data_IF_177756881845
#
_entry.id   IF_177756881845
#
_cell.length_a   1.000
_cell.length_b   1.000
_cell.length_c   1.000
_cell.angle_alpha   90.00
_cell.angle_beta   90.00
_cell.angle_gamma   90.00
#
_symmetry.space_group_name_H-M   'P 1'
#
loop_
_entity.id
_entity.type
_entity.pdbx_description
1 polymer ?
#
# COMPACT_ATOMS: atom_id res chain seq x y z
N UNK A 1 20.68 -78.52 -0.28
CA UNK A 1 20.96 -78.08 -1.58
C UNK A 1 19.53 -77.85 -1.26
N UNK A 2 18.66 -76.98 -2.63
CA UNK A 2 17.59 -76.75 -2.69
C UNK A 2 16.13 -77.26 -2.28
N UNK A 3 15.38 -76.27 -1.58
CA UNK A 3 13.59 -76.54 -1.46
C UNK A 3 13.39 -75.26 -2.15
N UNK A 4 12.44 -75.70 -3.47
CA UNK A 4 11.51 -74.90 -4.00
C UNK A 4 10.25 -74.47 -3.43
N UNK A 5 9.87 -73.16 -2.96
CA UNK A 5 8.70 -73.16 -2.64
C UNK A 5 7.56 -72.48 -3.33
N UNK A 6 6.30 -72.74 -3.85
CA UNK A 6 5.65 -72.70 -4.96
C UNK A 6 5.24 -71.37 -5.26
N UNK A 7 5.35 -71.24 -6.56
CA UNK A 7 4.81 -70.10 -7.35
C UNK A 7 3.00 -69.99 -7.65
N UNK A 8 2.41 -69.68 -6.34
CA UNK A 8 1.40 -69.54 -6.68
C UNK A 8 0.96 -67.98 -7.82
N UNK A 9 0.86 -68.62 -8.88
CA UNK A 9 0.00 -67.91 -9.91
C UNK A 9 -1.15 -67.44 -9.73
N UNK A 10 -1.80 -66.12 -10.20
CA UNK A 10 -3.16 -66.30 -10.96
C UNK A 10 -3.96 -65.24 -9.69
N UNK A 11 -3.75 -64.15 -8.99
CA UNK A 11 -4.49 -62.89 -8.89
C UNK A 11 -3.98 -61.84 -10.04
N UNK A 12 -4.67 -61.31 -10.76
CA UNK A 12 -4.84 -59.96 -11.84
C UNK A 12 -4.84 -59.13 -11.07
N UNK A 13 -3.42 -58.58 -11.11
CA UNK A 13 -3.70 -56.99 -10.12
C UNK A 13 -4.67 -56.13 -10.65
N UNK A 14 -6.16 -56.33 -9.39
CA UNK A 14 -7.58 -55.98 -9.57
C UNK A 14 -7.55 -54.36 -10.66
N UNK A 15 -6.59 -53.58 -9.90
CA UNK A 15 -5.83 -52.12 -9.97
C UNK A 15 -5.16 -51.74 -11.36
N UNK A 16 -4.31 -53.00 -11.77
CA UNK A 16 -3.81 -53.12 -13.26
C UNK A 16 -4.92 -53.35 -14.21
N UNK A 17 -5.73 -54.07 -14.02
CA UNK A 17 -7.46 -54.26 -14.68
C UNK A 17 -8.06 -53.29 -15.02
N UNK A 18 -8.07 -52.39 -13.88
CA UNK A 18 -9.09 -51.30 -14.04
C UNK A 18 -8.05 -50.53 -14.76
N UNK A 19 -6.99 -50.17 -14.05
CA UNK A 19 -5.91 -49.18 -14.87
C UNK A 19 -6.11 -49.13 -16.48
N UNK A 20 -6.14 -50.64 -17.33
CA UNK A 20 -5.99 -50.81 -18.30
C UNK A 20 -7.26 -50.34 -18.90
N UNK A 21 -8.05 -50.74 -18.19
CA UNK A 21 -9.61 -50.45 -18.63
C UNK A 21 -9.95 -49.28 -18.89
N UNK A 22 -9.55 -48.27 -17.70
CA UNK A 22 -9.61 -46.75 -17.99
C UNK A 22 -8.53 -46.25 -19.41
N UNK A 23 -7.43 -46.73 -19.14
CA UNK A 23 -6.87 -46.49 -20.37
C UNK A 23 -7.33 -46.61 -21.89
N UNK A 24 -7.84 -47.76 -22.05
CA UNK A 24 -8.37 -47.99 -23.42
C UNK A 24 -9.60 -47.47 -23.73
N UNK A 25 -10.34 -47.18 -22.59
CA UNK A 25 -11.64 -46.30 -22.53
C UNK A 25 -11.17 -44.81 -23.43
N UNK A 26 -10.38 -44.28 -22.22
CA UNK A 26 -10.11 -42.61 -22.91
C UNK A 26 -9.63 -42.47 -24.50
N UNK A 27 -8.96 -43.80 -24.90
CA UNK A 27 -7.96 -43.85 -26.33
C UNK A 27 -9.65 -43.92 -27.26
N UNK A 28 -10.46 -44.57 -26.82
CA UNK A 28 -11.96 -44.52 -27.99
C UNK A 28 -12.48 -43.23 -28.01
N UNK A 29 -12.63 -42.49 -27.21
CA UNK A 29 -13.18 -41.18 -26.93
C UNK A 29 -12.44 -40.13 -27.71
N UNK A 30 -11.13 -40.14 -27.67
CA UNK A 30 -10.96 -38.98 -27.87
C UNK A 30 -10.26 -39.17 -29.26
N UNK A 31 -11.20 -39.53 -30.47
CA UNK A 31 -10.91 -39.76 -31.80
C UNK A 31 -12.33 -39.34 -32.75
N UNK A 32 -13.05 -37.75 -32.31
CA UNK A 32 -14.24 -37.42 -32.64
C UNK A 32 -14.10 -37.51 -34.54
N UNK A 33 -15.03 -37.89 -35.19
CA UNK A 33 -15.23 -37.97 -36.95
C UNK A 33 -15.43 -36.62 -37.11
N UNK A 34 -15.76 -35.58 -36.39
CA UNK A 34 -16.02 -34.29 -36.58
C UNK A 34 -14.14 -33.52 -38.08
N UNK A 35 -14.66 -33.24 -38.99
CA UNK A 35 -13.12 -32.90 -39.35
C UNK A 35 -13.25 -31.42 -39.41
N UNK A 36 -14.15 -30.66 -38.65
CA UNK A 36 -14.15 -29.23 -37.79
C UNK A 36 -12.95 -29.58 -36.89
N UNK A 37 -12.70 -30.43 -36.20
CA UNK A 37 -12.35 -30.50 -34.74
C UNK A 37 -10.52 -30.63 -34.82
N UNK A 38 -10.26 -31.18 -35.90
CA UNK A 38 -9.07 -30.94 -35.85
C UNK A 38 -8.26 -29.96 -35.58
N UNK A 39 -8.28 -28.92 -34.49
CA UNK A 39 -7.64 -28.34 -33.62
C UNK A 39 -6.14 -28.88 -34.31
N UNK A 40 -5.35 -27.03 -33.92
CA UNK A 40 -3.57 -27.74 -33.96
C UNK A 40 -3.08 -28.27 -32.76
N UNK A 41 -2.18 -29.10 -32.77
CA UNK A 41 -1.53 -29.82 -31.89
C UNK A 41 -0.92 -28.65 -30.59
N UNK A 42 -1.48 -28.00 -30.05
CA UNK A 42 -0.98 -26.98 -29.05
C UNK A 42 -0.39 -28.18 -28.30
N UNK A 43 0.94 -28.12 -27.88
CA UNK A 43 2.01 -28.60 -26.90
C UNK A 43 0.78 -28.01 -25.13
N UNK A 44 0.43 -28.84 -24.73
CA UNK A 44 0.00 -28.98 -23.35
C UNK A 44 0.88 -28.79 -22.19
N UNK A 45 1.55 -27.97 -21.88
CA UNK A 45 2.44 -27.15 -20.76
C UNK A 45 1.83 -28.10 -19.57
N UNK A 46 2.32 -28.76 -18.50
CA UNK A 46 1.78 -29.65 -17.86
C UNK A 46 2.66 -28.49 -16.49
N UNK A 47 2.37 -27.80 -15.59
CA UNK A 47 3.05 -27.41 -14.53
C UNK A 47 2.98 -28.51 -14.07
N UNK A 48 4.37 -28.41 -12.99
CA UNK A 48 4.52 -29.61 -12.42
C UNK A 48 3.68 -29.38 -11.18
N UNK A 49 3.22 -30.48 -11.04
CA UNK A 49 2.29 -31.02 -9.96
C UNK A 49 2.25 -30.15 -8.36
N UNK A 50 2.06 -28.84 -7.73
CA UNK A 50 2.27 -28.62 -6.90
C UNK A 50 1.50 -29.56 -6.05
N UNK A 51 2.12 -29.98 -4.91
CA UNK A 51 1.81 -30.58 -3.74
C UNK A 51 0.30 -30.26 -3.39
N UNK A 52 -0.74 -31.16 -3.67
CA UNK A 52 -2.22 -30.78 -2.88
C UNK A 52 -2.64 -30.35 -1.43
N UNK A 53 -2.60 -28.98 -1.21
CA UNK A 53 -2.35 -28.85 -0.02
C UNK A 53 -3.40 -29.45 0.64
N UNK A 54 -3.38 -30.31 1.56
CA UNK A 54 -4.63 -30.65 1.90
C UNK A 54 -5.82 -29.73 2.67
N UNK A 55 -6.84 -30.33 2.89
CA UNK A 55 -8.01 -29.38 3.44
C UNK A 55 -7.69 -29.03 4.42
N UNK A 56 -7.52 -28.11 5.27
CA UNK A 56 -7.43 -27.88 6.46
C UNK A 56 -8.56 -27.76 7.38
N UNK A 57 -8.83 -28.38 8.44
CA UNK A 57 -10.09 -28.63 9.16
C UNK A 57 -10.23 -27.60 9.82
N UNK A 58 -10.80 -26.48 9.56
CA UNK A 58 -11.27 -25.19 9.63
C UNK A 58 -12.32 -25.27 10.45
N UNK A 59 -11.65 -24.92 12.40
CA UNK A 59 -12.26 -25.47 13.56
C UNK A 59 -13.79 -23.76 13.30
N UNK A 60 -14.02 -24.15 12.61
CA UNK A 60 -15.47 -22.55 12.62
C UNK A 60 -17.15 -22.99 11.44
N UNK A 61 -16.58 -24.33 10.15
CA UNK A 61 -17.84 -23.83 10.01
C UNK A 61 -19.18 -24.40 10.14
N UNK A 62 -19.27 -24.87 11.35
CA UNK A 62 -20.92 -25.11 11.86
C UNK A 62 -22.29 -23.91 11.74
N UNK A 63 -21.44 -22.77 11.55
CA UNK A 63 -22.37 -21.67 11.42
C UNK A 63 -22.70 -21.35 9.52
N UNK A 64 -22.14 -22.06 9.02
CA UNK A 64 -22.19 -22.06 7.75
C UNK A 64 -22.97 -22.86 7.25
N UNK A 65 -22.51 -24.55 7.82
CA UNK A 65 -23.21 -25.62 7.61
C UNK A 65 -25.07 -25.47 8.24
N UNK A 66 -25.22 -24.90 9.19
CA UNK A 66 -26.49 -24.48 9.62
C UNK A 66 -27.26 -23.56 8.67
N UNK A 67 -26.78 -22.78 8.38
CA UNK A 67 -27.14 -21.81 7.27
C UNK A 67 -27.28 -22.61 5.90
N UNK A 68 -26.55 -22.92 4.92
CA UNK A 68 -26.86 -24.04 4.15
C UNK A 68 -28.13 -24.95 4.24
N UNK A 69 -28.35 -25.62 5.49
CA UNK A 69 -29.12 -26.63 5.95
C UNK A 69 -30.58 -25.75 6.24
N UNK A 70 -30.35 -24.38 6.54
CA UNK A 70 -31.81 -23.51 6.78
C UNK A 70 -32.58 -23.51 5.31
N UNK A 71 -31.50 -23.00 4.32
CA UNK A 71 -31.56 -22.16 3.03
C UNK A 71 -32.15 -23.31 1.81
N UNK A 72 -31.61 -25.03 2.25
CA UNK A 72 -32.12 -26.37 1.84
C UNK A 72 -33.83 -26.36 2.38
N UNK A 73 -34.50 -25.77 3.80
CA UNK A 73 -35.35 -26.21 3.97
C UNK A 73 -36.77 -24.82 3.77
N UNK A 74 -35.86 -23.76 3.96
CA UNK A 74 -36.58 -22.52 3.25
C UNK A 74 -36.78 -22.94 1.44
N UNK A 75 -37.44 -23.88 1.22
CA UNK A 75 -36.97 -24.53 -0.51
C UNK A 75 -37.50 -23.45 -1.10
N UNK A 76 -35.79 -23.63 -2.02
CA UNK A 76 -35.66 -22.42 -3.12
C UNK A 76 -36.51 -23.44 -3.77
N UNK A 77 -37.61 -22.38 -4.54
CA UNK A 77 -38.77 -23.07 -5.49
C UNK A 77 -37.67 -24.07 -6.53
N UNK A 78 -38.54 -25.40 -6.61
CA UNK A 78 -37.42 -26.44 -7.29
C UNK A 78 -37.12 -26.09 -8.39
N UNK A 79 -36.30 -25.32 -8.80
CA UNK A 79 -35.78 -25.00 -10.38
C UNK A 79 -35.15 -25.85 -10.94
N UNK A 80 -35.73 -26.84 -11.82
CA UNK A 80 -35.41 -27.88 -12.64
C UNK A 80 -34.04 -27.48 -12.75
N UNK A 81 -33.38 -28.73 -12.49
CA UNK A 81 -32.11 -28.66 -12.68
C UNK A 81 -31.28 -28.60 -13.75
N UNK A 82 -32.29 -29.19 -15.01
CA UNK A 82 -32.15 -29.06 -16.13
C UNK A 82 -31.97 -27.61 -17.29
N UNK A 83 -32.68 -26.62 -16.69
CA UNK A 83 -32.71 -25.42 -16.51
C UNK A 83 -31.78 -24.83 -15.90
N UNK A 84 -31.17 -24.59 -14.90
CA UNK A 84 -30.08 -24.04 -14.61
C UNK A 84 -28.99 -24.65 -15.56
N UNK A 85 -28.56 -26.19 -15.68
CA UNK A 85 -27.61 -26.63 -16.51
C UNK A 85 -27.38 -25.57 -18.17
N UNK A 86 -28.91 -25.73 -18.40
CA UNK A 86 -29.52 -24.79 -20.02
C UNK A 86 -29.09 -23.40 -19.43
N UNK A 87 -29.34 -22.44 -18.50
CA UNK A 87 -28.94 -21.18 -18.77
C UNK A 87 -27.22 -20.94 -18.70
N UNK A 88 -26.90 -21.72 -17.09
CA UNK A 88 -24.98 -22.19 -17.43
C UNK A 88 -24.27 -22.23 -18.48
N UNK A 89 -24.64 -23.42 -19.31
CA UNK A 89 -24.11 -23.20 -20.85
C UNK A 89 -24.50 -22.72 -21.97
N UNK A 90 -25.44 -22.04 -21.50
CA UNK A 90 -25.60 -20.85 -22.71
C UNK A 90 -24.85 -19.37 -22.17
N UNK A 91 -24.62 -19.55 -21.13
CA UNK A 91 -23.65 -18.15 -20.21
C UNK A 91 -22.52 -18.51 -20.70
N UNK A 92 -22.01 -19.90 -20.01
CA UNK A 92 -20.43 -20.04 -20.95
C UNK A 92 -20.47 -20.13 -22.38
N UNK A 93 -21.32 -20.80 -23.10
CA UNK A 93 -21.13 -20.58 -24.65
C UNK A 93 -21.20 -18.72 -25.53
N UNK A 94 -22.23 -18.12 -24.71
CA UNK A 94 -22.21 -16.75 -24.87
C UNK A 94 -20.73 -15.96 -24.69
N UNK A 95 -20.18 -16.14 -23.32
CA UNK A 95 -19.20 -15.68 -23.38
C UNK A 95 -18.09 -16.55 -24.08
N UNK A 96 -18.00 -17.78 -24.48
CA UNK A 96 -16.69 -18.18 -25.34
C UNK A 96 -16.74 -17.43 -26.69
N UNK A 97 -18.29 -17.16 -26.96
CA UNK A 97 -18.77 -16.24 -28.29
C UNK A 97 -18.15 -15.04 -28.32
N UNK A 98 -18.21 -14.38 -27.43
CA UNK A 98 -17.87 -12.69 -27.08
C UNK A 98 -16.10 -12.88 -27.26
N UNK A 99 -15.31 -13.31 -26.36
CA UNK A 99 -14.22 -13.42 -26.21
C UNK A 99 -13.46 -13.65 -27.76
N UNK A 100 -14.24 -15.10 -28.59
CA UNK A 100 -13.98 -14.86 -29.32
C UNK A 100 -13.38 -13.86 -30.39
N UNK A 101 -15.18 -13.22 -30.58
CA UNK A 101 -14.72 -11.84 -31.30
C UNK A 101 -14.23 -10.58 -30.63
N UNK A 102 -13.87 -11.03 -29.59
CA UNK A 102 -12.95 -9.62 -28.85
C UNK A 102 -11.45 -9.86 -29.67
N UNK A 103 -11.39 -11.06 -29.46
CA UNK A 103 -9.89 -11.17 -29.98
C UNK A 103 -9.63 -11.26 -31.65
N UNK A 104 -10.62 -11.45 -32.21
CA UNK A 104 -11.02 -11.17 -33.66
C UNK A 104 -10.87 -9.62 -34.20
N UNK A 105 -11.17 -8.68 -33.29
CA UNK A 105 -11.76 -7.05 -33.56
C UNK A 105 -10.46 -6.74 -33.44
N UNK A 106 -9.26 -7.45 -32.17
CA UNK A 106 -7.95 -6.89 -31.58
C UNK A 106 -7.54 -7.42 -32.51
N UNK A 107 -7.09 -8.78 -33.65
CA UNK A 107 -5.95 -9.41 -33.93
C UNK A 107 -6.36 -8.76 -35.67
N UNK A 108 -7.45 -8.33 -35.90
CA UNK A 108 -8.22 -7.30 -37.47
C UNK A 108 -7.52 -5.78 -37.25
N UNK A 109 -7.43 -5.15 -35.98
CA UNK A 109 -6.73 -3.73 -35.61
C UNK A 109 -5.19 -4.08 -35.82
N UNK A 110 -4.46 -5.21 -35.08
CA UNK A 110 -3.14 -5.01 -35.05
C UNK A 110 -2.86 -5.64 -36.68
N UNK A 111 -3.85 -6.18 -37.60
CA UNK A 111 -3.35 -6.82 -38.35
C UNK A 111 -3.66 -5.54 -39.62
N UNK A 112 -4.39 -4.49 -39.79
CA UNK A 112 -5.10 -3.45 -40.44
C UNK A 112 -4.08 -2.22 -40.36
N UNK A 113 -3.43 -1.95 -38.94
CA UNK A 113 -3.26 -1.08 -38.32
C UNK A 113 -1.44 -1.38 -38.99
N UNK A 114 -0.87 0.01 -38.94
CA UNK A 114 0.44 0.57 -39.67
C UNK A 114 1.34 -0.32 -38.38
N UNK A 115 1.85 -1.41 -38.17
CA UNK A 115 3.00 -2.23 -37.35
C UNK A 115 4.04 -1.28 -36.88
N UNK A 116 4.54 -0.03 -37.26
CA UNK A 116 5.24 0.66 -36.88
C UNK A 116 4.69 1.55 -35.82
N UNK A 117 3.26 2.13 -35.86
CA UNK A 117 2.66 3.17 -35.13
C UNK A 117 2.43 2.24 -34.24
N UNK A 118 1.87 0.92 -34.05
CA UNK A 118 1.89 0.28 -32.84
C UNK A 118 3.26 0.08 -31.89
N UNK A 119 4.69 -0.58 -32.43
CA UNK A 119 5.62 -0.22 -32.16
C UNK A 119 6.03 1.11 -31.44
N UNK A 120 5.85 1.65 -32.25
CA UNK A 120 6.26 3.43 -31.67
C UNK A 120 5.30 3.40 -30.17
N UNK A 121 4.02 3.14 -30.28
CA UNK A 121 2.92 3.29 -29.17
C UNK A 121 3.68 1.99 -27.94
N UNK A 122 4.17 0.88 -28.22
CA UNK A 122 4.57 -0.07 -27.04
C UNK A 122 5.30 0.39 -26.90
N UNK A 123 6.71 0.93 -27.59
CA UNK A 123 7.60 1.64 -27.54
C UNK A 123 7.88 3.03 -26.25
N UNK A 124 6.58 3.86 -26.51
CA UNK A 124 6.72 4.89 -25.50
C UNK A 124 5.73 4.43 -24.10
N UNK A 125 4.83 3.82 -24.75
CA UNK A 125 4.24 3.00 -23.21
C UNK A 125 5.05 2.57 -22.26
N UNK A 126 6.40 1.41 -22.95
CA UNK A 126 6.96 1.17 -21.96
C UNK A 126 8.29 2.22 -21.29
N UNK A 127 8.34 3.12 -22.23
CA UNK A 127 9.23 4.50 -21.29
C UNK A 127 8.45 4.85 -20.43
N UNK A 128 7.08 5.34 -20.55
CA UNK A 128 6.15 6.01 -19.45
C UNK A 128 5.92 4.88 -17.84
N UNK A 129 6.43 3.57 -18.32
CA UNK A 129 5.77 2.57 -17.08
C UNK A 129 7.38 2.72 -16.61
N UNK A 130 8.58 2.97 -17.28
CA UNK A 130 9.62 2.84 -16.83
C UNK A 130 10.04 4.22 -15.79
N UNK A 131 9.48 5.49 -16.45
CA UNK A 131 9.37 6.34 -15.87
C UNK A 131 8.84 6.99 -14.47
N UNK A 132 7.55 6.27 -14.43
CA UNK A 132 6.42 5.75 -13.85
C UNK A 132 7.21 5.38 -12.32
N UNK A 133 7.82 3.97 -12.93
CA UNK A 133 8.22 3.10 -12.16
C UNK A 133 9.43 3.87 -10.90
N UNK A 134 10.08 4.51 -11.64
CA UNK A 134 11.45 5.24 -10.88
C UNK A 134 10.60 6.68 -10.50
N UNK A 135 9.52 7.23 -10.65
CA UNK A 135 9.19 8.42 -9.66
C UNK A 135 8.03 7.95 -8.23
N UNK A 136 7.80 6.55 -8.91
CA UNK A 136 6.63 5.79 -7.33
C UNK A 136 8.06 5.62 -6.36
N UNK A 137 9.12 5.10 -6.93
CA UNK A 137 10.04 4.59 -5.79
C UNK A 137 11.12 5.71 -5.77
N UNK A 138 11.06 7.04 -5.79
CA UNK A 138 11.34 8.12 -5.16
C UNK A 138 10.63 8.73 -4.66
N UNK A 139 9.79 8.66 -5.06
CA UNK A 139 8.26 9.58 -3.93
C UNK A 139 8.27 8.36 -2.50
N UNK A 140 8.46 7.23 -2.70
CA UNK A 140 8.62 5.98 -1.82
C UNK A 140 9.49 6.19 -0.61
N UNK A 141 10.80 6.93 -1.52
CA UNK A 141 11.83 7.15 -0.69
C UNK A 141 11.94 7.96 0.22
N UNK A 142 11.42 9.11 -0.13
CA UNK A 142 11.00 10.43 -0.06
C UNK A 142 10.20 10.19 1.08
N UNK A 143 9.19 9.81 1.20
CA UNK A 143 7.56 9.67 2.19
C UNK A 143 8.31 8.43 3.43
N UNK A 144 8.91 7.80 3.04
CA UNK A 144 10.17 6.92 3.97
C UNK A 144 10.87 7.89 5.14
N UNK A 145 11.59 9.01 4.51
CA UNK A 145 12.46 9.05 4.60
C UNK A 145 11.89 10.41 5.70
N UNK A 146 10.91 11.12 5.51
CA UNK A 146 9.65 12.06 6.04
C UNK A 146 8.78 11.38 7.43
N UNK A 147 8.46 10.40 6.97
CA UNK A 147 8.09 9.47 8.20
C UNK A 147 8.86 8.85 9.32
N UNK A 148 10.56 8.44 8.94
CA UNK A 148 11.51 8.62 9.96
C UNK A 148 11.49 10.11 10.80
N UNK A 149 11.70 10.63 9.80
CA UNK A 149 11.91 12.53 10.70
C UNK A 149 10.86 12.89 11.43
N UNK A 150 9.72 12.88 10.86
CA UNK A 150 8.43 13.12 12.13
C UNK A 150 8.12 12.24 13.01
N UNK A 151 8.70 10.83 13.07
CA UNK A 151 8.70 10.10 14.03
C UNK A 151 9.61 10.34 15.08
N UNK A 152 11.32 10.92 14.69
CA UNK A 152 12.18 10.78 15.80
C UNK A 152 12.14 12.06 16.27
N UNK A 153 11.48 13.46 15.67
CA UNK A 153 11.27 14.72 15.99
C UNK A 153 10.22 14.62 17.13
N UNK A 154 8.80 13.30 16.80
CA UNK A 154 7.81 13.91 17.90
C UNK A 154 8.50 13.02 19.27
N UNK A 155 9.09 11.55 19.10
CA UNK A 155 9.77 11.10 19.99
C UNK A 155 10.67 12.06 20.64
N UNK A 156 11.29 12.83 20.15
CA UNK A 156 12.45 14.07 20.97
C UNK A 156 11.42 14.78 22.07
N UNK A 157 10.54 15.48 21.38
CA UNK A 157 9.33 16.16 21.80
C UNK A 157 8.86 15.42 23.06
N UNK A 158 8.15 14.39 23.13
CA UNK A 158 8.06 13.65 24.03
C UNK A 158 8.70 13.27 24.97
N UNK A 159 10.00 13.05 24.90
CA UNK A 159 11.46 13.13 25.81
C UNK A 159 11.55 14.45 26.62
N UNK A 160 11.25 15.77 25.32
CA UNK A 160 11.31 16.97 26.23
C UNK A 160 10.26 17.03 27.17
N UNK A 161 9.28 16.83 27.11
CA UNK A 161 7.86 17.26 27.73
C UNK A 161 8.07 16.17 28.91
N UNK A 162 8.92 15.00 28.93
CA UNK A 162 9.06 14.31 30.34
C UNK A 162 10.34 15.31 31.12
N UNK A 163 11.54 15.68 30.39
CA UNK A 163 12.38 16.51 31.20
C UNK A 163 11.74 17.66 31.94
N UNK A 164 10.73 18.40 31.56
CA UNK A 164 10.32 20.16 32.04
C UNK A 164 9.44 19.04 32.92
N UNK A 165 9.01 18.28 32.74
CA UNK A 165 8.22 17.67 33.82
C UNK A 165 8.76 17.60 35.07
N UNK A 166 9.65 16.65 35.55
CA UNK A 166 10.69 16.04 36.19
C UNK A 166 11.74 16.80 36.89
N UNK A 167 12.06 18.02 35.93
CA UNK A 167 12.72 18.83 36.34
C UNK A 167 12.60 20.18 36.68
N UNK A 168 12.05 20.62 36.90
CA UNK A 168 11.44 22.39 37.37
C UNK A 168 12.01 23.08 37.32
N UNK A 169 13.36 23.23 37.52
CA UNK A 169 14.61 24.16 37.26
C UNK A 169 15.46 23.97 35.79
N UNK A 170 15.13 23.80 35.05
CA UNK A 170 15.74 23.01 33.67
C UNK A 170 15.18 23.28 32.63
N UNK A 171 14.78 24.17 32.09
CA UNK A 171 13.86 25.19 31.11
C UNK A 171 14.55 24.65 30.19
N UNK A 172 13.58 23.71 29.26
CA UNK A 172 14.03 23.43 27.79
C UNK A 172 14.36 24.60 26.81
N UNK A 173 14.13 25.96 27.26
CA UNK A 173 14.60 26.96 26.20
C UNK A 173 15.79 28.03 27.03
N UNK A 174 16.02 26.97 27.58
CA UNK A 174 17.74 27.63 28.46
C UNK A 174 18.95 27.44 27.42
N UNK A 175 19.25 28.56 26.93
CA UNK A 175 20.52 28.78 25.96
C UNK A 175 21.55 28.06 25.95
N UNK A 176 21.63 28.12 27.42
CA UNK A 176 23.33 26.85 27.88
C UNK A 176 22.85 25.20 26.60
N UNK A 177 21.47 25.43 26.63
CA UNK A 177 21.18 23.91 25.58
C UNK A 177 21.01 24.36 23.94
N UNK A 178 21.02 25.41 23.63
CA UNK A 178 20.56 25.95 22.50
C UNK A 178 22.03 25.59 21.34
N UNK A 179 21.83 23.84 20.44
CA UNK A 179 23.00 24.01 19.98
C UNK A 179 23.51 24.47 18.55
N UNK A 180 22.82 25.30 17.98
CA UNK A 180 22.82 26.12 16.93
C UNK A 180 23.54 27.16 17.35
N UNK A 181 24.10 27.52 18.13
CA UNK A 181 24.81 28.85 19.07
C UNK A 181 26.27 28.02 19.00
N UNK A 182 26.13 26.74 19.63
CA UNK A 182 27.41 25.84 19.62
C UNK A 182 27.92 25.42 17.75
N UNK A 183 27.01 25.89 17.05
CA UNK A 183 27.54 25.47 15.63
C UNK A 183 27.99 26.44 14.53
N UNK A 184 29.17 26.82 14.42
CA UNK A 184 29.63 27.84 13.67
C UNK A 184 30.41 27.71 12.43
N UNK A 185 30.14 28.04 11.13
CA UNK A 185 30.09 27.79 9.72
C UNK A 185 30.35 26.33 9.80
N UNK A 186 28.81 25.58 10.02
CA UNK A 186 28.53 24.43 9.87
C UNK A 186 29.12 22.93 10.70
N UNK A 187 30.06 23.74 11.19
CA UNK A 187 31.04 22.80 12.37
C UNK A 187 30.60 23.15 13.73
N UNK A 188 30.88 22.26 14.69
CA UNK A 188 31.01 22.61 16.11
C UNK A 188 32.15 22.94 16.35
N UNK A 189 32.65 24.78 17.25
CA UNK A 189 33.54 24.93 17.53
C UNK A 189 33.85 23.72 18.98
N UNK A 190 35.56 24.06 19.10
CA UNK A 190 35.56 23.57 20.44
C UNK A 190 35.70 25.03 21.36
N UNK A 191 35.93 24.51 22.91
CA UNK A 191 36.28 25.07 23.54
C UNK A 191 37.47 26.17 23.53
N UNK A 192 38.22 25.87 23.18
CA UNK A 192 39.59 27.27 22.78
C UNK A 192 39.02 27.85 22.04
N UNK A 193 38.51 27.51 20.71
CA UNK A 193 38.16 28.24 19.72
C UNK A 193 36.95 29.34 19.85
N UNK A 194 35.75 29.10 20.47
CA UNK A 194 34.67 29.48 21.24
C UNK A 194 35.33 30.64 22.47
N UNK A 195 36.33 30.01 23.07
CA UNK A 195 37.17 31.20 23.92
C UNK A 195 37.67 32.41 23.07
N UNK A 196 38.47 31.76 22.48
CA UNK A 196 39.19 33.17 21.18
C UNK A 196 38.30 33.69 20.56
N UNK A 197 37.46 33.60 19.89
CA UNK A 197 36.40 34.33 19.23
C UNK A 197 35.64 35.20 20.20
N UNK A 198 35.45 34.62 20.99
CA UNK A 198 34.69 35.70 22.64
C UNK A 198 35.74 36.41 23.25
N UNK A 199 36.64 36.36 23.23
CA UNK A 199 37.37 37.50 23.36
C UNK A 199 38.05 38.17 22.32
N UNK A 200 37.69 38.08 21.47
CA UNK A 200 38.16 39.25 19.53
C UNK A 200 36.60 40.00 19.82
N UNK A 201 35.61 39.36 20.29
CA UNK A 201 34.38 40.36 19.94
C UNK A 201 34.37 41.20 21.27
N UNK A 202 34.92 40.80 22.85
CA UNK A 202 34.79 41.91 23.78
C UNK A 202 35.56 42.64 23.59
N UNK A 203 37.12 42.42 23.11
CA UNK A 203 37.95 43.52 22.58
C UNK A 203 37.44 44.53 21.56
N UNK A 204 36.38 44.49 20.78
CA UNK A 204 36.35 45.06 19.27
C UNK A 204 34.72 45.58 19.95
N UNK A 205 33.85 45.32 21.15
CA UNK A 205 32.70 46.26 21.74
C UNK A 205 33.67 47.32 22.51
N UNK A 206 34.47 47.00 23.36
CA UNK A 206 35.13 48.22 24.02
C UNK A 206 35.63 49.42 23.27
N UNK A 207 35.88 49.66 22.20
CA UNK A 207 36.47 50.33 21.57
C UNK A 207 35.58 52.01 21.31
N UNK A 208 34.43 52.24 21.38
CA UNK A 208 33.46 52.62 20.98
C UNK A 208 32.53 53.69 22.02
N UNK A 209 32.70 53.87 23.06
CA UNK A 209 32.28 54.81 24.29
C UNK A 209 33.00 55.82 25.01
N UNK A 210 33.77 56.57 24.01
CA UNK A 210 34.55 57.68 24.72
C UNK A 210 34.49 58.72 23.85
N UNK A 211 33.01 59.73 24.18
CA UNK A 211 32.99 60.98 23.64
C UNK A 211 32.04 61.39 24.63
N UNK A 212 32.34 62.17 25.97
CA UNK A 212 31.82 62.90 26.84
C UNK A 212 30.58 63.91 26.43
N UNK A 213 29.56 63.77 27.71
CA UNK A 213 29.34 65.16 27.81
C UNK A 213 28.89 64.81 29.18
N UNK A 214 28.83 65.80 30.38
CA UNK A 214 28.75 65.69 31.99
C UNK A 214 27.63 66.94 32.20
N UNK A 215 26.22 66.32 32.93
CA UNK A 215 25.75 66.67 33.90
C UNK A 215 25.37 66.39 35.13
N UNK A 216 25.42 66.90 36.01
CA UNK A 216 24.99 66.05 37.43
C UNK A 216 23.13 66.78 37.88
N UNK A 217 22.68 65.84 38.66
CA UNK A 217 21.04 65.62 38.79
C UNK A 217 20.66 66.71 39.85
N UNK A 218 19.05 66.90 39.38
CA UNK A 218 18.20 67.88 40.16
C UNK A 218 16.84 66.92 40.26
N UNK A 219 16.60 66.57 41.50
CA UNK A 219 15.47 66.57 42.35
C UNK A 219 13.82 66.31 41.59
N UNK A 220 13.16 65.26 42.16
CA UNK A 220 11.85 65.78 43.16
C UNK A 220 10.48 65.15 41.83
N UNK A 221 9.81 64.25 42.24
CA UNK A 221 8.79 64.10 43.05
C UNK A 221 7.18 63.52 41.79
N UNK A 222 6.61 62.26 42.18
CA UNK A 222 5.84 61.55 42.34
C UNK A 222 4.81 61.99 41.55
N UNK A 223 3.29 61.09 40.69
CA UNK A 223 2.90 60.75 41.27
C UNK A 223 1.72 59.24 40.64
N UNK A 224 1.18 58.50 41.29
CA UNK A 224 0.36 57.25 41.64
C UNK A 224 -1.40 58.38 41.68
N UNK A 225 -2.43 56.97 41.48
CA UNK A 225 -2.80 56.10 40.85
C UNK A 225 -2.88 56.39 39.35
N UNK A 226 -3.82 55.59 38.51
CA UNK A 226 -5.08 54.35 37.95
C UNK A 226 -4.86 53.39 37.30
N UNK A 227 -5.80 52.32 36.94
CA UNK A 227 -6.50 51.24 37.42
C UNK A 227 -7.00 50.54 36.30
N UNK A 228 -8.20 49.47 36.73
CA UNK A 228 -8.85 48.93 36.20
C UNK A 228 -9.25 48.92 34.92
N UNK A 229 -10.22 48.08 34.82
CA UNK A 229 -10.01 46.43 34.03
C UNK A 229 -10.08 46.05 32.52
N UNK A 230 -10.50 44.67 32.02
CA UNK A 230 -11.29 43.35 32.88
C UNK A 230 -12.23 42.76 31.33
N UNK A 231 -12.26 41.44 31.64
CA UNK A 231 -12.80 40.26 31.19
C UNK A 231 -12.98 40.45 29.28
N UNK A 232 -13.39 39.41 28.92
CA UNK A 232 -13.59 37.71 29.08
C UNK A 232 -13.64 36.95 27.84
N UNK A 233 -13.64 35.77 28.30
CA UNK A 233 -13.76 34.51 27.71
C UNK A 233 -15.34 34.26 26.96
N UNK A 234 -15.52 33.55 25.70
CA UNK A 234 -16.25 32.93 24.87
C UNK A 234 -16.22 31.97 23.91
N UNK A 235 -16.51 30.87 23.97
CA UNK A 235 -16.03 29.73 22.86
C UNK A 235 -17.30 29.52 21.96
N UNK A 236 -17.60 29.17 20.45
CA UNK A 236 -18.08 28.14 20.46
C UNK A 236 -19.08 28.49 18.91
N UNK A 237 -19.29 28.02 17.94
CA UNK A 237 -20.18 28.41 16.52
C UNK A 237 -20.18 27.88 15.19
N UNK A 238 -20.60 26.64 15.54
CA UNK A 238 -20.92 25.60 14.08
C UNK A 238 -21.41 25.83 12.64
N UNK A 239 -20.77 25.08 11.59
CA UNK A 239 -21.68 24.66 10.58
C UNK A 239 -22.93 25.94 9.92
N UNK A 240 -22.77 26.35 8.99
CA UNK A 240 -23.98 26.24 8.11
C UNK A 240 -23.52 26.09 6.27
N UNK A 241 -24.43 24.93 5.46
CA UNK A 241 -23.99 25.21 3.94
C UNK A 241 -24.73 25.60 3.74
N UNK A 242 -24.79 26.28 2.46
CA UNK A 242 -25.83 27.42 1.60
C UNK A 242 -25.94 26.51 -0.40
N UNK A 243 -26.94 25.37 -0.25
CA UNK A 243 -27.62 24.77 -1.70
C UNK A 243 -28.04 26.24 -2.29
N UNK A 244 -28.12 26.48 -3.13
CA UNK A 244 -28.28 27.38 -4.16
C UNK A 244 -28.81 27.33 -5.72
N UNK A 245 -29.56 26.53 -5.53
CA UNK A 245 -30.97 25.91 -6.85
C UNK A 245 -31.20 26.87 -7.31
N UNK A 246 -31.12 27.17 -8.51
CA UNK A 246 -32.59 27.63 -9.59
C UNK A 246 -32.48 27.44 -10.76
N UNK A 247 -33.74 27.06 -11.89
CA UNK A 247 -33.50 26.61 -12.97
C UNK A 247 -34.26 28.26 -13.91
N UNK A 248 -34.19 28.43 -14.90
CA UNK A 248 -34.79 29.03 -15.63
C UNK A 248 -34.76 28.37 -16.96
N UNK A 249 -35.94 27.95 -18.20
CA UNK A 249 -35.69 27.54 -19.19
C UNK A 249 -36.27 28.68 -20.26
N UNK A 250 -35.19 28.28 -21.33
CA UNK A 250 -36.00 28.50 -22.61
C UNK A 250 -35.30 27.80 -23.47
#
# INVERSE_FOLDING_TARGET
>A
MAHHARKTGGEVDLFAKIRDKMGNATKAEGQSQAPNLVGPVVDVYRPPTAKRLALSKMKGVGKDRKRLRALAKTGVEAVDPGLVMRALNEYMARGLVLSRRVTTMLQEELSAGDKKKHAEKVASLKKLRDNDQQSWAEEKKKSEAEAVYSEHVNGFQKALRRVDFLYKEVSVSDCRFNINLDVYDNHMLDVAEISHLRAEQEVTTVGNEEVVDVASPVNVEGVVPDGEDGYGDAEDGEEVAKEGNDEVAD
#
